data_IF_656500972854
#
_entry.id   IF_656500972854
#
_cell.length_a   1.000
_cell.length_b   1.000
_cell.length_c   1.000
_cell.angle_alpha   90.00
_cell.angle_beta   90.00
_cell.angle_gamma   90.00
#
_symmetry.space_group_name_H-M   'P 1'
#
loop_
_entity.id
_entity.type
_entity.pdbx_description
1 polymer ?
#
# COMPACT_ATOMS: atom_id res chain seq x y z
N UNK A 1 -43.98 -15.00 6.96
CA UNK A 1 -43.14 -16.00 6.45
C UNK A 1 -42.34 -16.00 7.77
N UNK A 2 -42.68 -17.32 8.70
CA UNK A 2 -41.97 -17.22 10.36
C UNK A 2 -40.77 -18.03 9.90
N UNK A 3 -39.79 -17.90 9.91
CA UNK A 3 -38.70 -18.22 9.97
C UNK A 3 -38.08 -19.26 11.37
N UNK A 4 -38.05 -20.84 11.16
CA UNK A 4 -38.17 -21.47 12.10
C UNK A 4 -36.84 -21.78 12.08
N UNK A 5 -36.21 -20.86 13.38
CA UNK A 5 -34.80 -21.13 13.66
C UNK A 5 -34.97 -22.14 14.77
N UNK A 6 -35.00 -23.91 14.64
CA UNK A 6 -34.86 -24.59 15.16
C UNK A 6 -33.17 -24.92 15.56
N UNK A 7 -32.29 -23.97 16.73
CA UNK A 7 -30.93 -24.15 16.78
C UNK A 7 -31.69 -25.37 17.93
N UNK A 8 -30.88 -26.71 17.62
CA UNK A 8 -30.77 -27.90 18.53
C UNK A 8 -30.01 -27.34 19.67
N UNK A 9 -30.92 -27.22 20.56
CA UNK A 9 -30.09 -27.06 22.12
C UNK A 9 -30.05 -28.36 23.06
N UNK A 10 -28.54 -28.29 22.58
CA UNK A 10 -28.03 -29.26 23.47
C UNK A 10 -27.69 -28.73 25.17
N UNK A 11 -28.42 -29.45 25.62
CA UNK A 11 -28.72 -29.73 27.29
C UNK A 11 -27.22 -30.37 27.23
N UNK A 12 -26.22 -29.47 27.47
CA UNK A 12 -25.30 -29.88 28.14
C UNK A 12 -25.06 -29.54 29.78
N UNK A 13 -25.40 -30.82 30.75
CA UNK A 13 -25.58 -30.33 31.85
C UNK A 13 -23.65 -30.23 32.16
N UNK A 14 -23.94 -29.05 33.38
CA UNK A 14 -22.45 -28.77 34.03
C UNK A 14 -21.37 -27.84 33.26
N UNK A 15 -22.11 -26.89 32.56
CA UNK A 15 -21.24 -25.56 31.64
C UNK A 15 -21.09 -24.11 31.57
N UNK A 16 -20.73 -23.43 31.86
CA UNK A 16 -20.64 -22.08 31.36
C UNK A 16 -21.34 -21.99 29.74
N UNK A 17 -22.18 -21.22 29.59
CA UNK A 17 -22.83 -21.00 28.39
C UNK A 17 -22.12 -20.41 27.67
N UNK A 18 -22.05 -20.86 26.32
CA UNK A 18 -20.69 -20.23 25.33
C UNK A 18 -20.69 -18.85 25.06
N UNK A 19 -19.24 -18.20 24.81
CA UNK A 19 -19.13 -16.82 24.66
C UNK A 19 -20.03 -16.13 24.51
N UNK A 20 -20.59 -17.10 22.68
CA UNK A 20 -21.47 -16.00 22.09
C UNK A 20 -22.48 -15.81 22.78
N UNK A 21 -23.20 -16.41 23.67
CA UNK A 21 -24.81 -15.78 24.63
C UNK A 21 -24.09 -15.06 25.38
N UNK A 22 -22.71 -15.18 26.28
CA UNK A 22 -22.40 -14.03 27.22
C UNK A 22 -22.12 -12.71 26.67
N UNK A 23 -21.88 -12.81 25.17
CA UNK A 23 -21.66 -11.02 24.73
C UNK A 23 -22.90 -11.00 24.01
N UNK A 24 -23.90 -12.12 23.98
CA UNK A 24 -25.23 -11.21 23.11
C UNK A 24 -26.38 -11.00 24.60
N UNK A 25 -25.81 -11.45 25.64
CA UNK A 25 -26.08 -10.88 27.28
C UNK A 25 -26.06 -9.52 27.95
N UNK A 26 -24.41 -9.11 27.35
CA UNK A 26 -23.57 -8.10 27.69
C UNK A 26 -24.22 -6.87 26.88
N UNK A 27 -24.47 -6.91 25.44
CA UNK A 27 -25.20 -6.26 24.74
C UNK A 27 -26.62 -5.97 24.94
N UNK A 28 -27.36 -6.69 25.90
CA UNK A 28 -28.84 -6.08 26.51
C UNK A 28 -29.61 -7.41 25.17
N UNK A 29 -29.06 -7.91 23.74
CA UNK A 29 -29.53 -8.86 22.95
C UNK A 29 -30.33 -9.92 23.30
N UNK A 30 -30.10 -10.75 24.70
CA UNK A 30 -30.70 -11.78 25.22
C UNK A 30 -31.62 -11.43 26.22
N UNK A 31 -32.99 -12.32 26.10
CA UNK A 31 -34.30 -12.00 26.63
C UNK A 31 -33.70 -11.89 28.31
N UNK A 32 -34.12 -11.40 29.37
CA UNK A 32 -33.71 -11.21 30.39
C UNK A 32 -34.76 -12.65 31.40
N UNK A 33 -35.47 -13.02 30.88
CA UNK A 33 -36.37 -14.39 31.60
C UNK A 33 -35.87 -15.77 31.18
N UNK A 34 -34.71 -15.70 30.18
CA UNK A 34 -34.14 -17.45 29.65
C UNK A 34 -33.38 -17.86 30.46
N UNK A 35 -33.38 -19.81 30.90
CA UNK A 35 -32.24 -20.62 31.60
C UNK A 35 -30.87 -19.22 31.81
N UNK A 36 -30.30 -19.33 30.99
CA UNK A 36 -28.94 -19.02 30.39
C UNK A 36 -28.90 -17.07 31.16
N UNK A 37 -29.60 -16.46 30.75
CA UNK A 37 -29.87 -15.02 31.28
C UNK A 37 -29.75 -15.45 33.37
N UNK A 38 -30.59 -16.18 33.47
CA UNK A 38 -30.49 -16.61 34.96
C UNK A 38 -29.16 -16.86 35.60
N UNK A 39 -28.37 -17.73 34.56
CA UNK A 39 -27.51 -18.51 35.10
C UNK A 39 -26.13 -17.71 34.84
N UNK A 40 -25.84 -16.85 33.79
CA UNK A 40 -25.04 -15.60 33.51
C UNK A 40 -25.15 -14.57 34.98
N UNK A 41 -26.17 -14.50 35.24
CA UNK A 41 -26.53 -13.73 36.76
C UNK A 41 -25.88 -14.42 37.73
N UNK A 42 -25.86 -15.59 37.94
CA UNK A 42 -25.79 -16.21 39.38
C UNK A 42 -24.31 -16.74 39.09
N UNK A 43 -23.54 -17.34 38.15
CA UNK A 43 -22.27 -17.77 38.25
C UNK A 43 -21.10 -17.05 37.76
N UNK A 44 -20.35 -17.20 39.21
CA UNK A 44 -19.20 -16.21 39.13
C UNK A 44 -18.08 -16.08 37.96
N UNK A 45 -18.01 -16.95 37.00
CA UNK A 45 -17.22 -17.25 35.70
C UNK A 45 -17.75 -16.30 35.08
N UNK A 46 -18.96 -16.42 35.06
CA UNK A 46 -19.60 -15.67 33.64
C UNK A 46 -19.66 -13.82 33.86
N UNK A 47 -19.59 -13.60 35.25
CA UNK A 47 -19.44 -12.47 36.03
C UNK A 47 -17.74 -11.90 35.68
N UNK A 48 -17.24 -12.66 35.95
CA UNK A 48 -15.94 -12.39 35.73
C UNK A 48 -15.97 -11.77 34.37
N UNK A 49 -16.10 -12.20 33.36
CA UNK A 49 -16.15 -12.24 31.70
C UNK A 49 -17.33 -11.01 32.05
N UNK A 50 -18.19 -11.00 31.83
CA UNK A 50 -18.59 -9.20 31.98
C UNK A 50 -18.48 -8.41 32.18
N UNK A 51 -17.44 -8.40 33.81
CA UNK A 51 -16.71 -7.55 33.95
C UNK A 51 -15.58 -6.91 33.10
N UNK A 52 -14.73 -7.79 32.71
CA UNK A 52 -13.50 -7.97 31.54
C UNK A 52 -14.55 -7.12 30.43
N UNK A 53 -15.52 -7.36 30.13
CA UNK A 53 -16.14 -6.88 28.96
C UNK A 53 -16.34 -5.32 28.92
N UNK A 54 -16.66 -4.74 30.69
CA UNK A 54 -17.26 -3.80 30.46
C UNK A 54 -15.79 -2.98 31.13
N UNK A 55 -14.79 -3.48 31.63
CA UNK A 55 -13.66 -2.77 31.67
C UNK A 55 -12.98 -2.04 30.19
N UNK A 56 -13.12 -3.22 29.26
CA UNK A 56 -12.66 -2.97 28.19
C UNK A 56 -13.53 -1.32 26.95
N UNK A 57 -15.04 -2.23 27.48
CA UNK A 57 -15.75 -0.87 26.86
C UNK A 57 -15.84 0.59 27.75
N UNK A 58 -15.14 0.30 28.87
CA UNK A 58 -14.71 1.37 29.97
C UNK A 58 -14.03 2.09 29.30
N UNK A 59 -12.96 1.53 29.16
CA UNK A 59 -11.71 2.01 28.28
C UNK A 59 -11.88 2.63 26.75
N UNK A 60 -12.35 1.75 26.20
CA UNK A 60 -13.24 2.44 24.71
C UNK A 60 -13.58 4.09 24.44
N UNK A 61 -14.52 3.88 25.14
CA UNK A 61 -15.33 4.98 25.40
C UNK A 61 -14.66 6.23 26.25
N UNK A 62 -13.57 6.40 27.19
CA UNK A 62 -12.67 7.14 27.81
C UNK A 62 -11.86 7.72 26.59
N UNK A 63 -10.96 6.64 25.91
CA UNK A 63 -10.60 7.09 24.59
C UNK A 63 -10.90 7.83 23.84
N UNK A 64 -12.25 7.44 23.25
CA UNK A 64 -13.58 8.04 22.31
C UNK A 64 -13.99 10.09 22.56
N UNK A 65 -14.03 10.18 23.93
CA UNK A 65 -14.34 11.15 24.87
C UNK A 65 -13.41 12.32 25.00
N UNK A 66 -12.06 11.88 24.85
CA UNK A 66 -10.56 12.27 24.76
C UNK A 66 -10.06 13.11 23.78
N UNK A 67 -11.03 12.52 22.75
CA UNK A 67 -10.27 12.45 21.22
C UNK A 67 -11.53 13.48 20.43
N UNK A 68 -12.52 13.48 21.21
CA UNK A 68 -13.63 14.39 20.29
C UNK A 68 -13.56 15.41 20.69
N UNK A 69 -12.26 16.15 19.67
CA UNK A 69 -12.11 17.37 19.81
C UNK A 69 -13.51 18.29 19.34
N UNK A 70 -14.36 19.16 20.34
CA UNK A 70 -15.77 19.73 20.06
C UNK A 70 -15.36 20.58 18.56
N UNK A 71 -14.16 21.12 17.91
CA UNK A 71 -13.97 21.83 16.62
C UNK A 71 -13.82 20.79 15.30
N UNK A 72 -14.11 19.42 15.38
CA UNK A 72 -13.49 18.33 14.40
C UNK A 72 -14.45 18.59 13.45
N UNK A 73 -16.23 18.93 13.51
CA UNK A 73 -16.97 18.77 12.69
C UNK A 73 -16.70 20.78 11.80
N UNK A 74 -16.59 21.47 12.20
CA UNK A 74 -16.03 22.67 11.78
C UNK A 74 -14.94 22.49 10.94
N UNK A 75 -14.03 22.11 11.21
CA UNK A 75 -12.28 21.66 11.17
C UNK A 75 -12.65 21.02 9.59
N UNK A 76 -13.80 20.12 9.49
CA UNK A 76 -14.02 19.03 8.40
C UNK A 76 -15.33 20.36 7.16
N UNK A 77 -15.76 20.76 7.48
CA UNK A 77 -16.70 21.78 6.96
C UNK A 77 -16.01 22.81 6.23
N UNK A 78 -14.74 23.28 7.11
CA UNK A 78 -13.67 24.53 6.56
C UNK A 78 -13.15 24.14 5.02
N UNK A 79 -12.96 22.53 5.51
CA UNK A 79 -11.89 21.74 4.67
C UNK A 79 -12.41 20.97 2.97
N UNK A 80 -14.20 20.92 3.05
CA UNK A 80 -14.84 20.68 2.30
C UNK A 80 -14.78 22.05 1.56
N UNK A 81 -15.37 23.11 2.05
CA UNK A 81 -15.59 24.61 1.22
C UNK A 81 -14.20 24.56 0.21
N UNK A 82 -13.55 24.54 1.33
CA UNK A 82 -11.71 24.96 0.71
C UNK A 82 -11.53 24.21 -0.18
N UNK A 83 -11.98 22.95 -0.34
CA UNK A 83 -12.15 22.28 -1.82
C UNK A 83 -12.41 22.30 -2.83
N UNK A 84 -13.96 22.42 -2.50
CA UNK A 84 -15.12 22.65 -3.86
C UNK A 84 -14.71 24.84 -3.85
N UNK A 85 -14.15 25.40 -3.41
CA UNK A 85 -13.54 26.65 -3.12
C UNK A 85 -12.33 27.03 -4.46
N UNK A 86 -11.61 25.62 -4.45
CA UNK A 86 -10.47 25.50 -5.27
C UNK A 86 -10.69 24.72 -6.09
N UNK A 87 -11.93 23.78 -6.24
CA UNK A 87 -12.25 23.18 -7.95
C UNK A 87 -12.73 24.23 -8.85
N UNK A 88 -13.42 25.10 -8.29
CA UNK A 88 -13.58 26.36 -9.24
C UNK A 88 -12.59 27.47 -9.43
N UNK A 89 -11.80 26.23 -11.04
CA UNK A 89 -11.22 26.89 -11.80
C UNK A 89 -11.00 28.73 -11.71
N UNK A 90 -9.92 29.05 -11.27
CA UNK A 90 -9.66 30.14 -11.10
C UNK A 90 -9.97 30.64 -12.46
N UNK A 91 -10.79 31.58 -13.12
CA UNK A 91 -11.28 32.29 -14.11
C UNK A 91 -10.21 33.09 -14.88
N UNK A 92 -8.85 32.35 -15.17
CA UNK A 92 -7.77 33.82 -15.03
C UNK A 92 -8.33 34.09 -16.92
N UNK A 93 -8.54 35.40 -16.67
CA UNK A 93 -9.25 36.30 -17.57
C UNK A 93 -8.45 36.06 -18.66
N UNK A 94 -8.86 36.32 -20.30
CA UNK A 94 -8.51 35.66 -21.06
C UNK A 94 -7.50 36.99 -21.85
N UNK A 95 -7.40 38.09 -21.66
CA UNK A 95 -6.42 38.87 -21.66
C UNK A 95 -4.66 38.23 -20.88
N UNK A 96 -5.56 37.69 -19.77
CA UNK A 96 -3.74 37.04 -19.35
C UNK A 96 -3.19 36.02 -20.27
N UNK A 97 -3.86 35.76 -20.96
CA UNK A 97 -3.36 34.23 -21.54
C UNK A 97 -2.99 34.56 -23.34
N UNK A 98 -3.57 35.68 -23.47
CA UNK A 98 -3.14 36.57 -24.80
C UNK A 98 -1.45 37.55 -24.42
N UNK A 99 -1.36 38.25 -23.02
CA UNK A 99 0.25 38.46 -22.73
C UNK A 99 0.97 37.29 -22.43
N UNK A 100 0.76 35.88 -22.47
CA UNK A 100 1.82 34.78 -22.30
C UNK A 100 1.91 34.18 -23.91
N UNK A 101 1.23 34.41 -24.46
CA UNK A 101 1.31 33.86 -25.69
C UNK A 101 2.23 34.87 -25.99
N UNK A 102 2.32 36.14 -26.29
CA UNK A 102 2.84 36.90 -26.91
C UNK A 102 4.65 36.69 -25.95
N UNK A 103 4.69 36.58 -24.97
CA UNK A 103 5.91 36.60 -24.71
C UNK A 103 6.69 35.96 -24.72
N UNK A 104 6.11 34.07 -24.83
CA UNK A 104 6.62 33.37 -25.51
C UNK A 104 7.49 33.41 -27.08
N UNK A 105 6.85 33.96 -27.78
CA UNK A 105 6.79 34.42 -29.07
C UNK A 105 8.50 35.97 -28.92
N UNK A 106 8.25 36.67 -27.99
CA UNK A 106 9.66 37.35 -28.01
C UNK A 106 10.89 36.27 -27.35
N UNK A 107 10.50 35.61 -26.60
CA UNK A 107 11.64 34.68 -25.89
C UNK A 107 12.74 33.67 -27.50
N UNK A 108 11.43 33.52 -28.32
CA UNK A 108 11.63 32.67 -29.46
C UNK A 108 12.74 33.87 -30.41
N UNK A 109 12.03 35.04 -30.50
CA UNK A 109 12.80 35.55 -31.46
C UNK A 109 14.10 36.12 -30.41
N UNK A 110 14.31 36.33 -29.66
CA UNK A 110 15.61 36.69 -28.81
C UNK A 110 16.32 35.67 -28.84
N UNK A 111 16.24 34.53 -28.84
CA UNK A 111 17.29 33.19 -28.79
C UNK A 111 17.64 33.30 -30.76
N UNK A 112 16.51 33.28 -31.30
CA UNK A 112 17.46 33.27 -32.31
C UNK A 112 18.05 34.46 -33.14
N UNK A 113 18.15 35.48 -32.53
CA UNK A 113 18.79 37.02 -32.90
C UNK A 113 20.39 36.51 -32.00
N UNK A 114 20.63 36.27 -30.78
CA UNK A 114 21.65 35.61 -30.24
C UNK A 114 22.56 34.78 -30.38
N UNK A 115 21.38 33.34 -31.04
CA UNK A 115 21.97 32.44 -31.85
C UNK A 115 23.10 32.86 -33.11
N UNK A 116 22.12 33.89 -34.15
CA UNK A 116 23.06 34.51 -35.12
C UNK A 116 24.16 35.19 -34.78
N UNK A 117 23.81 35.67 -33.62
CA UNK A 117 25.23 36.90 -33.22
C UNK A 117 26.51 35.83 -32.72
N UNK A 118 26.42 35.31 -31.99
CA UNK A 118 27.60 33.84 -31.62
C UNK A 118 27.71 33.14 -32.88
N UNK A 119 26.82 32.64 -34.16
CA UNK A 119 27.30 31.78 -35.09
C UNK A 119 28.65 32.85 -35.86
N UNK A 120 28.07 34.21 -35.60
CA UNK A 120 28.96 35.25 -36.78
C UNK A 120 30.64 35.59 -36.05
N UNK A 121 30.43 35.32 -34.59
CA UNK A 121 32.12 35.54 -34.02
C UNK A 121 32.69 34.14 -33.80
N UNK A 122 32.36 32.95 -34.43
CA UNK A 122 32.95 31.71 -34.12
C UNK A 122 33.50 31.35 -35.37
N UNK A 123 34.53 32.33 -35.88
CA UNK A 123 35.13 31.76 -37.24
C UNK A 123 36.82 32.71 -36.96
N UNK A 124 37.30 32.07 -35.42
CA UNK A 124 38.70 32.33 -35.63
C UNK A 124 39.05 31.02 -34.25
N UNK A 125 40.35 30.61 -34.47
CA UNK A 125 41.36 29.57 -34.23
C UNK A 125 41.12 28.00 -33.97
N UNK A 126 41.30 27.56 -34.84
CA UNK A 126 41.75 25.79 -34.79
C UNK A 126 43.18 25.96 -34.16
N UNK A 127 43.66 25.29 -33.43
CA UNK A 127 44.99 25.00 -33.17
C UNK A 127 44.88 24.15 -31.89
N UNK A 128 46.17 22.68 -31.75
CA UNK A 128 46.20 22.16 -31.04
C UNK A 128 45.54 20.85 -30.41
N UNK A 129 46.91 19.64 -31.21
CA UNK A 129 47.13 18.74 -31.55
C UNK A 129 47.30 17.94 -29.96
N UNK A 130 46.85 16.60 -30.10
CA UNK A 130 47.07 15.48 -28.90
C UNK A 130 47.81 15.07 -27.80
N UNK A 131 48.04 14.45 -26.74
CA UNK A 131 47.65 12.32 -27.39
C UNK A 131 46.94 11.48 -26.57
N UNK A 132 46.68 10.21 -27.19
CA UNK A 132 45.93 9.27 -26.57
C UNK A 132 46.87 8.99 -25.00
N UNK A 133 46.14 8.82 -23.92
CA UNK A 133 46.84 7.47 -22.77
C UNK A 133 45.87 6.75 -22.29
N UNK A 134 46.46 5.48 -22.12
CA UNK A 134 45.68 4.05 -22.00
C UNK A 134 45.47 3.89 -20.32
N UNK A 135 44.26 3.37 -20.34
CA UNK A 135 43.86 2.88 -18.85
C UNK A 135 44.76 2.34 -17.78
N UNK A 136 44.64 2.20 -16.29
CA UNK A 136 44.25 1.06 -15.45
C UNK A 136 42.61 1.52 -14.76
N UNK A 137 42.22 0.62 -14.21
CA UNK A 137 40.98 0.98 -13.60
C UNK A 137 41.54 0.95 -11.91
N UNK A 138 40.48 2.14 -11.19
CA UNK A 138 40.47 2.78 -9.97
C UNK A 138 39.23 2.01 -9.02
N UNK A 139 38.93 0.79 -8.90
CA UNK A 139 37.90 0.69 -7.73
C UNK A 139 38.06 2.07 -6.63
N UNK A 140 36.74 2.97 -6.83
CA UNK A 140 35.78 3.79 -6.08
C UNK A 140 35.24 3.26 -5.34
N UNK A 141 35.17 2.81 -4.56
CA UNK A 141 34.09 2.14 -3.31
C UNK A 141 33.02 3.74 -3.17
N UNK A 142 32.24 4.03 -3.98
CA UNK A 142 30.97 4.86 -3.62
C UNK A 142 30.32 4.66 -2.86
N UNK A 143 30.93 5.38 -1.27
CA UNK A 143 29.62 5.47 -0.65
C UNK A 143 28.56 6.50 -0.63
N UNK A 144 27.30 5.64 -1.04
CA UNK A 144 25.75 6.33 -1.10
C UNK A 144 25.86 7.20 -0.39
N UNK A 145 25.61 9.05 0.38
CA UNK A 145 25.25 9.01 1.35
C UNK A 145 23.73 8.96 1.36
N UNK A 146 23.46 8.30 2.38
CA UNK A 146 21.89 8.18 2.72
C UNK A 146 21.12 9.18 2.96
N UNK A 147 20.82 9.67 1.63
CA UNK A 147 19.82 10.96 1.79
C UNK A 147 18.57 9.96 2.14
N UNK A 148 18.32 11.00 3.52
CA UNK A 148 16.86 10.67 4.02
C UNK A 148 15.62 11.73 3.57
N UNK A 149 14.90 10.23 3.12
CA UNK A 149 13.39 10.88 2.64
C UNK A 149 13.08 12.14 3.47
N UNK A 150 12.42 13.47 2.29
CA UNK A 150 12.16 15.24 2.64
C UNK A 150 11.04 14.26 3.63
N UNK A 151 10.82 15.02 4.95
CA UNK A 151 9.74 14.69 5.58
C UNK A 151 8.64 15.29 5.01
N UNK A 152 7.81 14.47 4.51
CA UNK A 152 6.58 15.25 4.13
C UNK A 152 6.01 15.87 5.30
N UNK A 153 5.85 17.02 4.97
CA UNK A 153 4.70 18.29 5.84
C UNK A 153 4.04 17.50 6.50
N UNK A 154 3.39 17.32 7.96
CA UNK A 154 2.57 15.86 8.47
C UNK A 154 1.27 17.39 8.23
N UNK A 155 0.29 16.55 7.99
CA UNK A 155 -1.53 17.40 7.90
C UNK A 155 -1.43 17.63 9.34
N UNK A 156 -1.47 18.94 9.90
CA UNK A 156 -2.69 19.35 11.30
C UNK A 156 -3.31 18.31 11.56
N UNK A 157 -3.57 17.71 12.51
CA UNK A 157 -3.77 16.41 13.38
C UNK A 157 -3.61 14.88 12.91
N UNK A 158 -3.07 15.03 12.06
CA UNK A 158 -2.23 13.38 12.04
C UNK A 158 -1.38 13.12 13.11
N UNK A 159 -1.87 11.87 13.95
CA UNK A 159 -1.39 11.19 15.33
C UNK A 159 -0.43 10.34 14.27
N UNK A 160 0.58 10.81 14.07
CA UNK A 160 2.03 10.06 13.95
C UNK A 160 2.31 9.01 14.86
N UNK A 161 1.93 7.93 14.12
CA UNK A 161 2.00 6.41 14.49
C UNK A 161 3.13 6.01 15.24
N UNK A 162 3.94 6.45 15.18
CA UNK A 162 5.95 6.66 16.05
C UNK A 162 5.08 7.63 17.55
N UNK A 163 4.65 8.65 17.55
CA UNK A 163 4.27 8.50 18.69
C UNK A 163 3.23 8.26 19.76
N UNK A 164 2.44 6.59 18.90
CA UNK A 164 1.54 6.41 20.04
C UNK A 164 2.78 4.72 20.53
N UNK A 165 3.78 4.41 20.39
CA UNK A 165 4.41 3.59 20.91
C UNK A 165 4.64 4.09 22.50
N UNK A 166 5.19 5.29 23.28
CA UNK A 166 5.75 5.72 23.88
C UNK A 166 4.39 5.32 25.45
N UNK A 167 3.33 5.45 24.80
CA UNK A 167 2.61 5.43 25.55
C UNK A 167 2.08 3.81 26.33
N UNK A 168 2.44 2.85 25.55
CA UNK A 168 2.04 1.58 26.70
C UNK A 168 3.62 1.53 28.32
N UNK A 169 2.15 1.35 28.98
CA UNK A 169 2.55 1.45 30.39
C UNK A 169 2.36 -0.26 30.66
N UNK A 170 2.39 -1.08 30.11
CA UNK A 170 1.85 -2.29 30.50
C UNK A 170 2.92 -3.46 29.59
N UNK A 171 3.46 -4.20 30.62
CA UNK A 171 4.75 -5.22 30.22
C UNK A 171 4.51 -6.19 28.90
N UNK A 172 3.01 -6.45 29.18
CA UNK A 172 2.46 -7.65 28.23
C UNK A 172 1.38 -7.43 27.60
N UNK A 173 0.92 -6.44 26.51
CA UNK A 173 0.22 -5.90 25.53
C UNK A 173 1.16 -6.10 24.79
N UNK A 174 1.72 -6.80 23.81
CA UNK A 174 2.23 -6.48 22.38
C UNK A 174 0.59 -6.55 22.01
N UNK A 175 0.38 -4.90 21.17
CA UNK A 175 -0.30 -4.86 19.80
C UNK A 175 0.21 -5.60 18.92
N UNK A 176 -0.32 -6.86 18.40
CA UNK A 176 -0.62 -7.03 17.32
C UNK A 176 -0.98 -6.03 15.95
N UNK A 177 0.35 -5.04 15.94
CA UNK A 177 -0.05 -4.34 14.71
C UNK A 177 -0.39 -5.53 13.29
N UNK A 178 -1.10 -5.69 12.52
CA UNK A 178 -1.12 -6.18 11.73
C UNK A 178 0.21 -6.02 10.94
N UNK A 179 0.75 -7.19 10.86
CA UNK A 179 2.29 -7.46 11.41
C UNK A 179 2.73 -6.72 9.56
N UNK A 180 3.73 -5.31 9.93
CA UNK A 180 4.66 -5.45 9.57
C UNK A 180 5.60 -6.23 9.89
N UNK A 181 5.45 -7.52 9.28
CA UNK A 181 6.51 -8.34 9.40
C UNK A 181 7.75 -8.23 8.98
N UNK A 182 8.37 -7.37 9.96
CA UNK A 182 10.02 -7.43 9.30
C UNK A 182 10.42 -8.18 8.58
N UNK A 183 10.54 -8.13 7.26
CA UNK A 183 10.57 -8.93 6.30
C UNK A 183 11.97 -8.42 6.32
N UNK A 184 12.89 -9.23 7.01
CA UNK A 184 14.25 -9.69 6.99
C UNK A 184 13.87 -9.92 5.40
N UNK A 185 15.26 -10.09 4.94
CA UNK A 185 15.21 -10.12 3.15
C UNK A 185 15.84 -11.94 3.28
N UNK A 186 16.48 -12.08 4.73
CA UNK A 186 16.96 -13.42 4.95
C UNK A 186 16.12 -14.33 5.79
N UNK A 187 14.53 -13.95 5.83
CA UNK A 187 14.15 -15.18 6.40
C UNK A 187 13.55 -16.07 5.55
N UNK A 188 13.37 -16.70 5.37
CA UNK A 188 12.82 -17.60 4.04
C UNK A 188 11.50 -17.61 4.08
N UNK A 189 10.81 -17.32 2.98
CA UNK A 189 9.72 -17.13 2.57
C UNK A 189 8.96 -18.69 2.35
N UNK A 190 7.32 -19.03 3.21
CA UNK A 190 6.81 -20.00 2.31
C UNK A 190 5.70 -19.67 0.78
N UNK A 191 6.37 -20.20 0.11
CA UNK A 191 5.23 -19.92 -1.36
C UNK A 191 4.56 -21.06 -1.73
N UNK A 192 3.12 -20.43 -1.87
CA UNK A 192 2.39 -21.50 -1.81
C UNK A 192 1.93 -21.92 -3.35
N UNK A 193 1.89 -23.41 -3.59
CA UNK A 193 1.43 -23.66 -4.65
C UNK A 193 0.38 -23.08 -6.15
N UNK A 194 -0.41 -22.29 -5.32
CA UNK A 194 -1.09 -21.28 -6.01
C UNK A 194 -1.12 -19.63 -5.31
N UNK A 195 -0.57 -18.78 -6.37
CA UNK A 195 -0.24 -17.52 -5.65
C UNK A 195 -0.95 -16.35 -6.78
N UNK A 196 -1.97 -15.23 -6.46
CA UNK A 196 -2.56 -14.10 -6.92
C UNK A 196 -2.14 -13.03 -6.26
N UNK A 197 -1.63 -12.25 -7.15
CA UNK A 197 -0.59 -10.91 -6.76
C UNK A 197 -1.31 -9.54 -7.72
N UNK A 198 -1.45 -8.83 -6.92
CA UNK A 198 -1.94 -7.06 -7.57
C UNK A 198 -0.73 -6.68 -7.46
N UNK A 199 -0.84 -5.76 -9.23
CA UNK A 199 0.03 -4.68 -8.93
C UNK A 199 -0.28 -3.56 -9.29
N UNK A 200 0.24 -2.60 -9.36
CA UNK A 200 -0.38 -1.05 -9.58
C UNK A 200 1.02 -0.59 -10.56
N UNK A 201 -0.04 0.44 -11.40
CA UNK A 201 1.19 1.01 -11.98
C UNK A 201 0.97 2.80 -12.52
N UNK A 202 1.50 3.56 -13.00
CA UNK A 202 1.14 4.35 -13.64
C UNK A 202 1.20 4.57 -15.25
N UNK A 203 1.71 3.27 -15.59
CA UNK A 203 1.78 3.12 -17.36
C UNK A 203 1.16 1.59 -17.54
N UNK A 204 -0.23 1.51 -17.88
CA UNK A 204 -1.11 0.78 -18.32
C UNK A 204 -0.67 -0.08 -19.82
N UNK A 205 0.05 1.27 -20.49
CA UNK A 205 0.06 1.18 -22.12
C UNK A 205 1.45 0.22 -22.00
N UNK A 206 2.51 0.31 -21.34
CA UNK A 206 3.55 -0.75 -21.73
C UNK A 206 3.34 -1.55 -19.98
N UNK A 207 2.62 -2.15 -19.70
CA UNK A 207 2.69 -3.18 -18.07
C UNK A 207 2.76 -4.14 -19.33
N UNK A 208 2.09 -4.69 -20.23
CA UNK A 208 1.96 -6.19 -20.67
C UNK A 208 3.22 -6.47 -21.76
N UNK A 209 3.83 -5.48 -21.93
CA UNK A 209 5.33 -5.47 -22.77
C UNK A 209 6.37 -5.63 -22.19
N UNK A 210 6.42 -5.17 -21.13
CA UNK A 210 7.09 -5.12 -19.41
C UNK A 210 7.34 -6.60 -18.43
N UNK A 211 5.68 -7.18 -18.61
CA UNK A 211 5.68 -8.14 -18.01
C UNK A 211 6.11 -9.59 -18.65
N UNK A 212 6.15 -9.35 -19.85
CA UNK A 212 6.60 -10.38 -20.91
C UNK A 212 8.20 -10.12 -21.13
N UNK A 213 8.93 -8.90 -21.19
CA UNK A 213 9.91 -8.37 -21.00
C UNK A 213 10.50 -9.45 -19.69
N UNK A 214 10.04 -9.15 -18.27
CA UNK A 214 10.21 -9.74 -17.16
C UNK A 214 10.19 -11.30 -17.44
N UNK A 215 9.31 -11.62 -17.82
CA UNK A 215 9.17 -13.63 -17.86
C UNK A 215 10.43 -14.13 -19.24
N UNK A 216 10.69 -13.36 -19.54
CA UNK A 216 11.81 -13.91 -20.98
C UNK A 216 13.15 -13.80 -20.31
N UNK A 217 13.33 -12.82 -19.23
CA UNK A 217 14.73 -12.82 -18.17
C UNK A 217 14.44 -14.04 -17.31
N UNK A 218 13.12 -14.70 -16.78
CA UNK A 218 13.56 -15.34 -16.31
C UNK A 218 13.43 -17.20 -16.50
N UNK A 219 13.44 -16.68 -18.07
CA UNK A 219 13.41 -18.18 -19.31
C UNK A 219 12.31 -18.63 -19.56
N UNK A 220 11.07 -18.08 -19.29
CA UNK A 220 9.64 -18.33 -19.90
C UNK A 220 9.28 -17.66 -20.88
N UNK A 221 8.83 -18.14 -22.13
CA UNK A 221 8.30 -17.76 -23.49
C UNK A 221 7.40 -16.87 -22.58
N UNK A 222 7.70 -15.39 -23.20
CA UNK A 222 6.20 -14.72 -23.13
C UNK A 222 4.77 -14.79 -23.69
N UNK A 223 4.96 -15.66 -24.94
CA UNK A 223 3.81 -15.90 -25.97
C UNK A 223 2.98 -16.49 -25.05
N UNK A 224 3.55 -16.95 -23.99
CA UNK A 224 2.21 -17.87 -22.97
C UNK A 224 1.36 -16.82 -22.25
N UNK A 225 1.41 -16.12 -21.91
CA UNK A 225 0.95 -14.60 -21.47
C UNK A 225 -0.21 -14.04 -22.29
N UNK A 226 -1.57 -14.36 -21.80
CA UNK A 226 -2.78 -14.01 -22.29
C UNK A 226 -3.51 -13.07 -21.50
N UNK A 227 -3.79 -11.78 -21.36
CA UNK A 227 -4.22 -10.84 -20.84
C UNK A 227 -5.65 -10.57 -20.99
N UNK A 228 -6.42 -10.77 -20.02
CA UNK A 228 -7.84 -10.44 -20.33
C UNK A 228 -8.15 -9.13 -19.69
N UNK A 229 -8.55 -8.06 -20.17
CA UNK A 229 -9.35 -6.70 -19.71
C UNK A 229 -10.33 -7.45 -18.99
N UNK A 230 -10.72 -7.01 -18.01
CA UNK A 230 -12.15 -6.89 -17.28
C UNK A 230 -13.09 -5.60 -17.60
N UNK A 231 -14.13 -5.54 -17.50
CA UNK A 231 -14.93 -4.12 -17.45
C UNK A 231 -14.48 -3.08 -17.03
N UNK A 232 -13.39 -3.50 -15.65
CA UNK A 232 -12.96 -2.49 -15.00
C UNK A 232 -11.53 -1.67 -15.29
N UNK A 233 -11.17 -2.41 -16.78
CA UNK A 233 -9.84 -2.22 -17.06
C UNK A 233 -8.35 -2.67 -16.27
N UNK A 234 -8.92 -3.68 -15.14
CA UNK A 234 -8.01 -4.26 -14.71
C UNK A 234 -7.55 -5.90 -16.04
N UNK A 235 -6.27 -5.73 -15.71
CA UNK A 235 -5.55 -6.68 -16.72
C UNK A 235 -5.18 -8.00 -16.09
N UNK A 236 -5.49 -9.05 -16.15
CA UNK A 236 -5.48 -10.61 -15.68
C UNK A 236 -4.71 -11.29 -16.43
N UNK A 237 -3.80 -12.01 -15.73
CA UNK A 237 -3.05 -13.27 -16.99
C UNK A 237 -2.95 -14.29 -15.87
N UNK A 238 -3.20 -15.58 -15.91
CA UNK A 238 -2.69 -16.98 -15.46
C UNK A 238 -1.50 -17.83 -16.52
N UNK A 239 0.06 -18.00 -15.32
CA UNK A 239 0.84 -18.93 -15.67
C UNK A 239 1.26 -19.79 -14.86
N UNK A 240 1.71 -20.84 -15.32
CA UNK A 240 2.27 -21.96 -14.36
C UNK A 240 4.18 -21.23 -14.44
N UNK A 241 4.72 -21.00 -13.43
CA UNK A 241 5.82 -21.09 -13.09
C UNK A 241 6.88 -21.48 -12.36
N UNK A 242 7.88 -21.99 -12.07
CA UNK A 242 8.66 -22.73 -10.65
C UNK A 242 8.60 -21.24 -9.63
N UNK A 243 8.97 -21.83 -8.62
CA UNK A 243 9.76 -20.87 -7.60
C UNK A 243 10.66 -20.16 -7.52
N UNK A 244 11.53 -19.96 -7.77
CA UNK A 244 12.45 -19.45 -8.41
C UNK A 244 12.08 -18.73 -9.67
N UNK A 245 11.32 -18.99 -10.67
CA UNK A 245 10.90 -18.07 -11.98
C UNK A 245 9.92 -17.23 -11.13
N UNK A 246 8.75 -17.45 -10.45
CA UNK A 246 8.24 -16.33 -9.81
C UNK A 246 9.21 -15.37 -9.13
N UNK A 247 9.92 -15.58 -7.76
CA UNK A 247 10.43 -15.03 -6.97
C UNK A 247 11.22 -13.98 -7.71
N UNK A 248 12.07 -14.51 -9.06
CA UNK A 248 12.79 -13.26 -9.85
C UNK A 248 11.55 -12.46 -10.60
N UNK A 249 10.91 -13.29 -11.03
CA UNK A 249 9.38 -12.30 -12.07
C UNK A 249 9.53 -10.88 -11.35
N UNK A 250 8.61 -11.27 -10.03
CA UNK A 250 8.04 -10.49 -9.06
C UNK A 250 9.46 -9.03 -8.71
N UNK A 251 10.88 -9.68 -8.40
CA UNK A 251 11.90 -8.89 -8.23
C UNK A 251 11.89 -7.75 -9.73
N UNK A 252 12.50 -8.18 -10.53
CA UNK A 252 12.11 -7.87 -11.82
C UNK A 252 11.19 -6.88 -12.14
N UNK A 253 9.63 -7.61 -11.88
CA UNK A 253 8.72 -6.28 -12.45
C UNK A 253 8.95 -5.19 -11.23
N UNK A 254 9.21 -5.64 -9.97
CA UNK A 254 9.25 -4.57 -9.24
C UNK A 254 10.21 -3.19 -9.55
N UNK A 255 11.57 -3.65 -10.34
CA UNK A 255 12.50 -2.86 -10.21
C UNK A 255 12.03 -2.00 -11.24
N UNK A 256 11.25 -2.15 -12.43
CA UNK A 256 10.68 -1.49 -13.31
C UNK A 256 9.85 -0.92 -13.10
N UNK A 257 9.12 -0.49 -11.66
CA UNK A 257 8.86 0.80 -11.18
C UNK A 257 6.99 0.10 -11.02
N UNK A 258 6.86 -1.30 -10.61
CA UNK A 258 5.81 -1.69 -10.68
C UNK A 258 5.48 -1.61 -9.12
N UNK A 259 4.21 -1.24 -8.20
CA UNK A 259 3.87 -1.50 -7.11
C UNK A 259 3.54 -2.67 -6.50
N UNK A 260 4.10 -3.82 -6.13
CA UNK A 260 2.73 -4.47 -5.49
C UNK A 260 2.09 -4.49 -4.17
N UNK A 261 1.10 -4.97 -4.01
CA UNK A 261 0.14 -4.50 -3.53
C UNK A 261 -0.91 -5.55 -2.64
N UNK A 262 -0.51 -7.19 -2.89
CA UNK A 262 -0.84 -8.17 -2.51
C UNK A 262 0.14 -8.00 -1.09
N UNK A 263 -0.64 -9.03 -0.10
CA UNK A 263 0.45 -9.31 0.96
C UNK A 263 1.31 -10.62 0.72
N UNK A 264 0.58 -11.73 -0.38
CA UNK A 264 1.36 -12.74 -0.51
C UNK A 264 2.06 -12.72 -1.27
N UNK A 265 2.93 -13.84 -0.50
CA UNK A 265 4.08 -14.01 -0.95
C UNK A 265 4.38 -14.97 -2.61
N UNK A 266 5.51 -14.54 -3.28
CA UNK A 266 6.76 -13.86 -2.97
C UNK A 266 6.92 -12.52 -3.07
N UNK A 267 7.35 -11.43 -1.54
CA UNK A 267 7.59 -9.88 -2.17
C UNK A 267 8.80 -9.45 -2.36
N UNK A 268 9.16 -8.55 -3.19
CA UNK A 268 10.21 -8.52 -3.71
C UNK A 268 11.53 -7.96 -3.22
N UNK A 269 11.54 -8.06 -2.06
CA UNK A 269 12.36 -7.95 -1.32
C UNK A 269 13.01 -9.34 -0.43
N UNK A 270 12.04 -9.74 -0.43
CA UNK A 270 13.02 -11.29 -0.55
C UNK A 270 13.79 -12.18 -1.17
N UNK A 271 14.52 -13.20 -0.63
CA UNK A 271 15.57 -13.64 -1.68
C UNK A 271 16.06 -14.96 -1.32
N UNK A 272 14.76 -15.47 -0.28
CA UNK A 272 15.21 -16.84 0.40
C UNK A 272 13.79 -17.31 0.24
N UNK A 273 13.34 -18.27 -0.07
CA UNK A 273 12.24 -19.11 0.12
C UNK A 273 12.51 -21.10 0.70
N UNK A 274 10.97 -21.25 1.15
CA UNK A 274 11.19 -22.49 1.66
C UNK A 274 10.94 -23.55 0.41
N UNK A 275 10.98 -24.63 -0.05
CA UNK A 275 11.05 -25.73 -1.32
C UNK A 275 11.61 -26.08 -1.94
N UNK A 276 12.27 -26.48 -3.18
CA UNK A 276 12.79 -26.60 -3.90
C UNK A 276 12.49 -25.20 -5.42
N UNK A 277 13.38 -24.88 -5.70
CA UNK A 277 13.58 -24.07 -6.76
C UNK A 277 12.63 -24.42 -7.68
N UNK A 278 12.26 -25.18 -7.95
CA UNK A 278 11.74 -26.50 -9.26
C UNK A 278 10.06 -26.39 -9.18
N UNK A 279 10.01 -26.19 -7.97
CA UNK A 279 8.42 -26.69 -7.43
C UNK A 279 7.18 -25.69 -8.53
N UNK A 280 6.29 -26.36 -9.23
CA UNK A 280 5.60 -25.95 -9.55
C UNK A 280 4.54 -24.92 -8.81
N UNK A 281 4.42 -23.56 -9.10
CA UNK A 281 3.78 -22.73 -8.25
C UNK A 281 2.39 -21.83 -9.83
N UNK A 282 1.16 -22.17 -9.44
CA UNK A 282 0.05 -21.31 -10.36
C UNK A 282 0.16 -19.82 -9.55
N UNK A 283 0.37 -19.19 -11.03
CA UNK A 283 0.78 -17.55 -10.50
C UNK A 283 -0.77 -16.70 -11.53
N UNK A 284 -1.28 -15.93 -10.73
CA UNK A 284 -2.14 -14.85 -11.63
C UNK A 284 -1.75 -13.99 -11.06
N UNK A 285 -1.27 -13.03 -12.49
CA UNK A 285 -1.10 -11.24 -12.22
C UNK A 285 -2.12 -10.97 -12.44
N UNK A 286 -2.73 -9.87 -11.46
CA UNK A 286 -3.47 -8.45 -11.48
C UNK A 286 -2.84 -7.56 -12.00
N UNK A 287 -3.40 -6.57 -12.60
CA UNK A 287 -2.62 -4.81 -13.65
C UNK A 287 -3.74 -3.90 -12.88
N UNK A 288 -3.88 -3.01 -11.99
CA UNK A 288 -4.47 -2.29 -11.79
C UNK A 288 -3.93 -0.74 -12.19
N UNK A 289 -4.35 0.19 -12.70
CA UNK A 289 -4.24 1.58 -12.90
C UNK A 289 -3.73 2.31 -11.35
N UNK A 290 -2.63 2.69 -11.43
CA UNK A 290 -2.80 3.81 -9.46
C UNK A 290 -3.94 5.13 -9.85
N UNK A 291 -4.14 5.51 -10.93
CA UNK A 291 -4.61 6.55 -11.13
C UNK A 291 -5.71 6.94 -11.12
N UNK A 292 -6.77 5.52 -10.62
CA UNK A 292 -8.35 5.44 -10.75
C UNK A 292 -9.13 5.71 -9.73
#
# INVERSE_FOLDING_TARGET
MKMNRNKNIKENTTGCPDHEIVCAYFDGELPKEGPESAHIASCAECQSRLEDFAKMAGAIARNMKEKQNADFPETMLKKVRSKISAEKNPVVPFYIIQFMKAAAVFILIAGIFVYIKNFTDSNSKITGSQPLRTSPPASIVSTIPQKAPAGIAGIPGEIEIRNLRDVSTSPDIRFMTPAQKEYSPDKPAIIPDSVSQVWTTDDMGNAIAKAKECLNKTGVKADILKFTADDSGTLSSSVSLNKMQLSTFVRLYAKDGFELLSPAQPQPEQNVFYGNADDKVGYEIKIVSKNR
#
